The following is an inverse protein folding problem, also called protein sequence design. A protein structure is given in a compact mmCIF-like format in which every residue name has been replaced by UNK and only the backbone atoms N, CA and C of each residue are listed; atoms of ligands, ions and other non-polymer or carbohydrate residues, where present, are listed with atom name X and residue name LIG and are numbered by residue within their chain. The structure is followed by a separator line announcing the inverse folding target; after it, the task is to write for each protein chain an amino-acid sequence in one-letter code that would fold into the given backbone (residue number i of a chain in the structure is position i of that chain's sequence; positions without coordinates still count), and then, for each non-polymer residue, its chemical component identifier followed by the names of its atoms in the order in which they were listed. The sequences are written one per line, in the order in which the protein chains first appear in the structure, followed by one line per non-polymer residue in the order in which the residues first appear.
data_IF_209071074004
#
_entry.id   IF_209071074004
#
_cell.length_a   1.000
_cell.length_b   1.000
_cell.length_c   1.000
_cell.angle_alpha   90.00
_cell.angle_beta   90.00
_cell.angle_gamma   90.00
#
_symmetry.space_group_name_H-M   'P 1'
#
loop_
_entity.id
_entity.type
_entity.pdbx_description
1 polymer ?
#
# COMPACT_ATOMS: atom_id res chain seq x y z
N UNK A 1 -13.17 13.69 21.69
CA UNK A 1 -12.78 12.49 21.12
C UNK A 1 -12.40 10.98 21.55
N UNK A 2 -11.18 10.68 22.68
CA UNK A 2 -11.06 10.46 23.23
C UNK A 2 -12.08 9.49 24.02
N UNK A 3 -12.90 10.53 25.12
CA UNK A 3 -13.87 10.12 25.66
C UNK A 3 -15.00 9.21 24.95
N UNK A 4 -15.40 9.48 23.82
CA UNK A 4 -16.28 8.71 23.07
C UNK A 4 -16.03 7.38 22.74
N UNK A 5 -14.60 7.06 21.87
CA UNK A 5 -14.07 5.73 21.43
C UNK A 5 -14.10 5.21 22.82
N UNK A 6 -13.54 5.60 24.11
CA UNK A 6 -13.48 4.67 24.93
C UNK A 6 -14.70 4.08 25.44
N UNK A 7 -15.92 5.20 25.39
CA UNK A 7 -16.99 4.84 25.53
C UNK A 7 -18.28 3.38 24.67
N UNK A 8 -17.40 3.53 23.36
CA UNK A 8 -17.88 2.49 22.67
C UNK A 8 -16.83 1.16 22.88
N UNK A 9 -16.02 0.97 23.92
CA UNK A 9 -14.96 -0.06 24.12
C UNK A 9 -13.80 -0.19 23.05
N UNK A 10 -13.53 0.87 22.33
CA UNK A 10 -12.12 1.28 21.99
C UNK A 10 -11.28 1.70 22.61
N UNK A 11 -10.87 1.59 23.71
CA UNK A 11 -10.01 2.06 24.98
C UNK A 11 -8.32 0.88 23.57
N UNK A 12 -7.39 0.84 23.37
CA UNK A 12 -6.40 0.04 23.66
C UNK A 12 -5.63 0.54 24.63
N UNK A 13 -5.56 -0.11 25.72
CA UNK A 13 -4.32 -0.14 26.53
C UNK A 13 -3.76 -1.77 26.59
N UNK A 14 -2.49 -1.21 26.09
CA UNK A 14 -1.43 -2.31 26.76
C UNK A 14 -1.17 -3.84 26.16
N UNK A 15 -2.20 -4.29 25.30
CA UNK A 15 -2.12 -5.62 25.11
C UNK A 15 -3.30 -5.89 23.60
N UNK A 16 -4.16 -5.51 23.21
CA UNK A 16 -5.25 -5.50 22.32
C UNK A 16 -4.48 -5.42 20.78
N UNK A 17 -3.75 -5.67 20.38
CA UNK A 17 -3.06 -5.78 19.05
C UNK A 17 -3.82 -6.30 18.01
N UNK A 18 -4.60 -7.54 18.79
CA UNK A 18 -6.15 -8.04 17.90
C UNK A 18 -6.92 -7.48 17.37
N UNK A 19 -7.38 -6.13 18.45
CA UNK A 19 -8.66 -5.28 18.27
C UNK A 19 -8.30 -4.18 16.72
N UNK A 20 -7.07 -4.03 16.84
CA UNK A 20 -6.32 -2.71 15.31
C UNK A 20 -6.43 -4.05 14.41
N UNK A 21 -6.42 -5.12 14.34
CA UNK A 21 -6.15 -6.87 13.15
C UNK A 21 -7.49 -7.03 13.08
N UNK A 22 -8.54 -6.88 14.04
CA UNK A 22 -10.42 -7.07 13.60
C UNK A 22 -10.71 -5.93 13.03
N UNK A 23 -10.41 -4.78 12.92
CA UNK A 23 -11.13 -3.32 12.57
C UNK A 23 -10.29 -3.11 11.00
N UNK A 24 -8.66 -3.31 11.13
CA UNK A 24 -8.44 -2.26 9.81
C UNK A 24 -8.13 -3.63 9.01
N UNK A 25 -7.65 -4.62 9.11
CA UNK A 25 -7.89 -6.03 8.35
C UNK A 25 -9.33 -6.13 7.23
N UNK A 26 -10.16 -5.82 7.97
CA UNK A 26 -11.28 -5.63 6.95
C UNK A 26 -11.57 -4.79 6.18
N UNK A 27 -10.92 -3.16 6.78
CA UNK A 27 -10.88 -2.25 5.76
C UNK A 27 -10.00 -2.43 4.59
N UNK A 28 -8.80 -3.02 4.79
CA UNK A 28 -7.64 -3.37 3.93
C UNK A 28 -8.51 -4.39 2.83
N UNK A 29 -9.06 -5.87 3.10
CA UNK A 29 -9.89 -6.59 2.89
C UNK A 29 -10.46 -5.75 1.57
N UNK A 30 -11.73 -4.99 2.39
CA UNK A 30 -12.38 -3.91 1.17
C UNK A 30 -11.95 -3.25 0.41
N UNK A 31 -10.53 -2.86 0.12
CA UNK A 31 -9.89 -1.96 -0.28
C UNK A 31 -9.22 -2.91 -1.39
N UNK A 32 -8.94 -3.86 -0.76
CA UNK A 32 -8.21 -5.49 -1.85
C UNK A 32 -9.72 -5.92 -3.02
N UNK A 33 -10.60 -5.91 -1.95
CA UNK A 33 -11.60 -6.63 -3.16
C UNK A 33 -12.41 -5.21 -3.86
N UNK A 34 -12.61 -4.02 -3.46
CA UNK A 34 -12.74 -2.60 -4.65
C UNK A 34 -11.54 -3.02 -5.43
N UNK A 35 -10.23 -2.88 -5.67
CA UNK A 35 -9.32 -2.66 -6.23
C UNK A 35 -9.24 -4.28 -7.43
N UNK A 36 -9.63 -5.29 -6.86
CA UNK A 36 -9.68 -6.47 -7.37
C UNK A 36 -10.86 -6.60 -8.41
N UNK A 37 -11.99 -6.26 -8.03
CA UNK A 37 -12.92 -6.03 -8.72
C UNK A 37 -12.94 -5.11 -9.47
N UNK A 38 -11.91 -3.89 -9.45
CA UNK A 38 -12.36 -2.82 -10.54
C UNK A 38 -11.15 -3.16 -11.77
N UNK A 39 -10.10 -3.67 -11.44
CA UNK A 39 -9.06 -4.51 -12.72
C UNK A 39 -9.70 -4.78 -13.06
N UNK A 40 -10.44 -6.05 -12.77
CA UNK A 40 -11.08 -7.31 -13.48
C UNK A 40 -12.41 -6.52 -14.17
N UNK A 41 -12.90 -5.48 -13.72
CA UNK A 41 -13.53 -4.74 -14.49
C UNK A 41 -13.43 -3.59 -15.55
N UNK A 42 -12.55 -3.19 -15.23
CA UNK A 42 -11.67 -1.94 -15.97
C UNK A 42 -11.12 -3.25 -17.12
N UNK A 43 -11.12 -2.54 -18.40
CA UNK A 43 -9.87 -2.83 -19.45
C UNK A 43 -8.97 -1.71 -19.17
N UNK A 44 -7.83 -2.23 -18.04
CA UNK A 44 -7.06 -1.93 -17.23
C UNK A 44 -6.40 -1.19 -18.31
N UNK A 45 -5.67 -1.34 -19.71
CA UNK A 45 -4.68 -0.85 -20.61
C UNK A 45 -4.94 0.48 -20.97
N UNK A 46 -5.78 1.34 -20.98
CA UNK A 46 -6.09 2.77 -21.37
C UNK A 46 -6.05 3.17 -20.04
N UNK A 47 -6.19 3.19 -18.80
CA UNK A 47 -6.07 3.93 -17.85
C UNK A 47 -5.09 3.23 -16.32
N UNK A 48 -4.45 2.72 -17.01
CA UNK A 48 -3.08 1.85 -15.94
C UNK A 48 -2.90 3.05 -14.82
N UNK A 49 -2.49 4.18 -15.43
CA UNK A 49 -2.03 5.03 -14.71
C UNK A 49 -2.32 6.10 -14.08
N UNK A 50 -3.94 6.29 -14.54
CA UNK A 50 -4.47 6.95 -13.58
C UNK A 50 -5.15 6.25 -12.16
N UNK A 51 -5.19 5.03 -12.79
CA UNK A 51 -5.93 4.39 -11.88
C UNK A 51 -5.08 3.57 -10.59
N UNK A 52 -3.74 3.52 -10.86
CA UNK A 52 -2.42 3.33 -10.41
C UNK A 52 -1.91 4.65 -9.57
N UNK A 53 -2.51 5.61 -9.70
CA UNK A 53 -2.42 7.15 -8.83
C UNK A 53 -2.95 7.11 -7.61
N UNK A 54 -4.26 7.25 -8.33
CA UNK A 54 -5.74 7.04 -7.75
C UNK A 54 -5.49 6.54 -6.19
N UNK A 55 -5.52 5.02 -6.47
CA UNK A 55 -4.92 3.87 -5.73
C UNK A 55 -4.32 4.66 -4.73
N UNK A 56 -2.50 4.89 -5.33
CA UNK A 56 -1.35 5.38 -4.35
C UNK A 56 -1.70 6.28 -3.45
N UNK A 57 -2.45 7.47 -3.97
CA UNK A 57 -3.22 8.54 -3.33
C UNK A 57 -4.22 7.64 -2.35
N UNK A 58 -5.08 7.21 -2.60
CA UNK A 58 -5.77 5.85 -1.46
C UNK A 58 -5.19 5.28 -0.45
N UNK A 59 -4.10 4.60 -1.04
CA UNK A 59 -3.33 3.81 0.21
C UNK A 59 -2.67 4.29 1.17
N UNK A 60 -2.19 5.81 0.86
CA UNK A 60 -1.21 6.69 1.75
C UNK A 60 -1.86 7.44 2.19
N UNK A 61 -3.17 7.61 2.01
CA UNK A 61 -4.55 8.31 2.69
C UNK A 61 -4.76 7.48 4.24
N UNK A 62 -4.98 6.43 3.47
CA UNK A 62 -5.81 5.54 4.72
C UNK A 62 -4.77 5.08 5.52
N UNK A 63 -2.97 4.20 5.67
CA UNK A 63 -2.55 4.10 6.33
C UNK A 63 -1.92 5.52 6.96
N UNK A 64 -2.00 6.34 6.66
CA UNK A 64 -1.93 7.93 7.42
C UNK A 64 -2.95 7.98 8.36
N UNK A 65 -4.10 7.87 8.07
CA UNK A 65 -5.33 7.76 9.14
C UNK A 65 -5.28 6.86 9.95
N UNK A 66 -4.88 5.64 9.37
CA UNK A 66 -4.48 4.52 10.49
C UNK A 66 -3.98 4.90 11.46
N UNK A 67 -2.68 5.60 11.01
CA UNK A 67 -1.79 6.11 12.22
C UNK A 67 -2.22 6.98 13.52
N UNK A 68 -2.99 7.67 12.85
CA UNK A 68 -3.19 8.93 13.45
C UNK A 68 -4.60 8.31 14.67
N UNK A 69 -5.30 7.41 14.16
CA UNK A 69 -6.55 7.20 14.71
C UNK A 69 -5.94 5.94 15.95
N UNK A 70 -4.53 4.97 15.38
CA UNK A 70 -4.25 4.33 15.77
C UNK A 70 -3.58 4.73 17.63
N UNK A 71 -2.76 5.87 17.34
CA UNK A 71 -2.08 6.61 18.20
C UNK A 71 -3.33 7.75 19.22
N UNK A 72 -4.29 7.96 18.36
CA UNK A 72 -5.72 8.79 19.42
C UNK A 72 -5.87 8.11 20.20
N UNK A 73 -6.40 6.37 19.78
CA UNK A 73 -7.18 5.31 20.77
C UNK A 73 -5.93 4.90 22.11
N UNK A 74 -4.59 4.93 21.19
CA UNK A 74 -3.87 3.97 22.16
C UNK A 74 -3.47 5.11 23.49
N UNK A 75 -3.07 6.49 23.29
CA UNK A 75 -2.05 7.20 23.86
C UNK A 75 -2.96 8.35 24.99
N UNK A 76 -2.91 8.29 26.29
CA UNK A 76 -3.34 9.07 27.46
C UNK A 76 -2.99 10.23 26.64
N UNK A 77 -4.61 11.54 26.47
CA UNK A 77 -4.36 12.17 25.62
C UNK A 77 -4.76 12.89 24.52
N UNK A 78 -4.51 11.23 23.53
CA UNK A 78 -4.62 11.31 22.25
C UNK A 78 -3.17 12.03 20.85
N UNK A 79 -3.60 12.41 20.22
CA UNK A 79 -2.65 12.67 18.89
C UNK A 79 -2.49 13.85 19.14
N UNK A 80 -0.45 13.68 19.43
CA UNK A 80 0.04 15.74 20.05
C UNK A 80 -0.26 16.47 18.72
N UNK A 81 -1.07 16.95 18.19
CA UNK A 81 -1.40 17.60 16.81
C UNK A 81 -0.60 19.16 17.01
N UNK A 82 0.23 19.48 18.62
CA UNK A 82 0.89 20.82 18.66
C UNK A 82 2.53 20.24 19.03
N UNK A 83 2.84 19.16 18.39
CA UNK A 83 3.85 18.54 17.97
C UNK A 83 4.12 17.49 17.57
N UNK A 84 3.61 16.78 16.52
CA UNK A 84 3.23 16.12 16.18
C UNK A 84 4.37 14.89 15.35
N UNK A 85 5.63 15.79 14.75
CA UNK A 85 6.79 15.00 14.88
C UNK A 85 7.64 14.66 16.40
N UNK A 86 7.73 15.42 17.23
CA UNK A 86 8.35 15.16 18.58
C UNK A 86 7.77 13.56 19.39
N UNK A 87 6.59 12.95 18.36
CA UNK A 87 6.24 12.04 18.91
C UNK A 87 6.65 10.53 18.49
N UNK A 88 7.37 10.01 20.06
CA UNK A 88 7.86 8.54 19.76
C UNK A 88 6.91 7.65 19.71
N UNK A 89 6.58 7.00 18.43
CA UNK A 89 5.52 5.76 18.42
C UNK A 89 6.62 4.35 18.96
N UNK A 90 5.76 3.47 19.70
CA UNK A 90 6.41 2.43 20.31
C UNK A 90 5.64 1.11 19.63
N UNK A 91 6.52 -0.26 19.31
CA UNK A 91 5.92 -1.54 19.39
C UNK A 91 5.42 -1.40 18.19
N UNK A 92 3.89 -1.36 18.70
CA UNK A 92 3.09 -1.56 17.10
C UNK A 92 2.33 -0.63 16.29
N UNK A 93 2.22 0.62 17.11
CA UNK A 93 1.89 1.70 16.56
C UNK A 93 3.49 2.26 15.50
N UNK A 94 4.56 2.03 16.52
CA UNK A 94 5.96 2.14 15.49
C UNK A 94 5.75 1.38 14.27
N UNK A 95 5.40 0.38 14.17
CA UNK A 95 5.05 -0.41 13.19
C UNK A 95 4.15 -0.03 12.16
N UNK A 96 2.99 0.85 12.50
CA UNK A 96 1.93 1.46 11.51
C UNK A 96 2.68 2.29 10.56
N UNK A 97 3.78 2.94 11.90
CA UNK A 97 4.81 4.32 11.29
C UNK A 97 5.88 3.92 10.19
N UNK A 98 5.94 2.84 10.62
CA UNK A 98 7.66 2.11 9.41
C UNK A 98 6.97 1.91 8.46
N UNK A 99 5.64 0.92 8.14
CA UNK A 99 5.06 0.65 6.99
C UNK A 99 4.43 1.73 6.03
N UNK A 100 4.09 3.03 6.68
CA UNK A 100 3.85 4.65 5.94
C UNK A 100 5.19 4.80 5.58
N UNK A 101 6.35 4.82 5.83
CA UNK A 101 7.52 5.44 5.35
C UNK A 101 7.70 4.59 4.08
N UNK A 102 7.96 2.97 4.27
CA UNK A 102 8.14 1.62 3.11
C UNK A 102 7.35 2.26 2.06
N UNK A 103 6.11 2.41 2.28
CA UNK A 103 5.41 2.77 1.36
C UNK A 103 5.43 3.70 0.78
N UNK A 104 5.93 4.67 1.32
CA UNK A 104 6.13 6.29 0.58
C UNK A 104 7.24 5.90 -0.14
N UNK A 105 8.38 5.27 0.40
CA UNK A 105 9.73 5.19 -0.40
C UNK A 105 9.62 4.19 -1.69
N UNK A 106 8.52 3.39 -1.73
CA UNK A 106 8.70 2.32 -3.20
C UNK A 106 7.81 2.69 -3.45
N UNK A 107 6.54 3.63 -3.41
CA UNK A 107 5.80 4.21 -4.10
C UNK A 107 6.19 5.32 -5.33
N UNK A 108 7.27 6.00 -4.92
CA UNK A 108 7.74 6.75 -5.84
C UNK A 108 8.41 6.19 -7.24
N UNK A 109 8.91 5.18 -6.90
CA UNK A 109 9.19 4.30 -7.84
C UNK A 109 8.64 3.38 -8.62
N UNK A 110 6.89 3.44 -8.31
CA UNK A 110 6.20 2.70 -9.09
C UNK A 110 5.68 4.10 -10.18
N UNK A 111 5.41 4.96 -9.01
CA UNK A 111 5.01 6.17 -10.06
C UNK A 111 5.65 6.70 -11.23
N UNK A 112 7.18 6.64 -11.18
CA UNK A 112 8.35 6.91 -12.18
C UNK A 112 7.99 5.56 -12.80
N UNK A 113 7.96 4.21 -12.61
CA UNK A 113 8.05 2.95 -13.64
C UNK A 113 6.58 3.13 -14.36
N UNK A 114 5.39 3.34 -13.96
CA UNK A 114 4.32 3.36 -14.23
C UNK A 114 3.91 4.83 -14.95
N UNK A 115 4.48 6.02 -15.12
CA UNK A 115 4.36 6.78 -16.10
C UNK A 115 5.51 6.71 -17.49
N UNK A 116 6.45 6.05 -16.98
CA UNK A 116 7.05 5.64 -18.15
C UNK A 116 7.15 5.03 -19.08
N UNK A 117 6.26 3.78 -18.48
CA UNK A 117 5.58 2.46 -19.07
C UNK A 117 4.27 3.01 -20.03
N UNK A 118 4.27 4.06 -19.57
CA UNK A 118 2.41 4.99 -20.42
C UNK A 118 2.95 5.31 -21.65
N UNK A 119 4.32 6.24 -21.56
CA UNK A 119 4.73 7.07 -22.62
C UNK A 119 5.54 6.28 -23.92
N UNK A 120 6.11 5.08 -23.49
CA UNK A 120 7.52 4.21 -23.72
C UNK A 120 6.88 2.98 -24.17
N UNK A 121 6.41 2.40 -23.72
CA UNK A 121 5.63 1.07 -23.99
C UNK A 121 4.49 0.84 -25.32
N UNK A 122 4.78 -0.24 -26.04
CA UNK A 122 4.18 -0.20 -27.32
C UNK A 122 2.64 -0.92 -26.76
N UNK A 123 1.28 -0.71 -27.48
CA UNK A 123 0.20 -1.66 -27.07
C UNK A 123 0.63 -2.66 -26.90
N UNK A 124 0.77 -3.83 -26.88
CA UNK A 124 1.53 -5.40 -26.07
C UNK A 124 2.11 -5.04 -25.48
N UNK A 125 2.64 -4.30 -24.82
CA UNK A 125 3.32 -4.21 -23.67
C UNK A 125 2.73 -3.86 -22.42
N UNK A 126 1.64 -2.90 -22.73
CA UNK A 126 0.81 -2.33 -22.17
C UNK A 126 0.04 -3.30 -21.53
N UNK A 127 -0.14 -4.31 -21.69
CA UNK A 127 -1.33 -5.89 -21.28
C UNK A 127 -0.40 -6.22 -19.89
N UNK A 128 0.66 -6.03 -20.27
CA UNK A 128 1.79 -7.24 -19.41
C UNK A 128 2.15 -5.74 -18.18
N UNK A 129 2.40 -4.68 -18.51
CA UNK A 129 2.83 -3.29 -17.64
C UNK A 129 1.37 -3.03 -16.86
N UNK A 130 0.12 -3.66 -17.22
CA UNK A 130 -0.76 -3.61 -16.35
C UNK A 130 -1.11 -4.26 -15.05
N UNK A 131 -0.70 -5.92 -15.48
CA UNK A 131 -0.58 -7.20 -14.85
C UNK A 131 0.06 -6.81 -13.82
N UNK A 132 1.97 -6.10 -14.33
CA UNK A 132 2.66 -6.11 -13.70
C UNK A 132 1.95 -4.80 -12.12
N UNK A 133 1.69 -3.83 -12.88
CA UNK A 133 1.07 -2.53 -12.05
C UNK A 133 -0.26 -3.31 -10.88
N UNK A 134 -1.17 -3.77 -11.20
CA UNK A 134 -1.58 -4.51 -10.53
C UNK A 134 -1.14 -5.34 -9.34
N UNK A 135 -0.29 -6.43 -9.45
CA UNK A 135 0.67 -6.84 -8.41
C UNK A 135 1.60 -6.19 -7.98
N UNK A 136 1.86 -5.06 -8.10
CA UNK A 136 2.69 -3.64 -7.32
C UNK A 136 1.17 -3.45 -6.37
N UNK A 137 0.18 -3.24 -6.78
CA UNK A 137 -1.03 -2.68 -5.77
C UNK A 137 -0.96 -3.93 -4.56
N UNK A 138 -1.64 -4.90 -5.39
CA UNK A 138 -2.28 -6.13 -4.23
C UNK A 138 -0.58 -6.19 -3.17
N UNK A 139 0.53 -6.69 -3.95
CA UNK A 139 1.41 -6.86 -3.02
C UNK A 139 1.62 -5.33 -1.76
N UNK A 140 1.23 -3.89 -2.06
CA UNK A 140 1.74 -2.94 -1.26
C UNK A 140 0.05 -3.22 -0.15
N UNK A 141 -0.78 -3.08 -0.92
CA UNK A 141 -2.31 -3.35 0.03
C UNK A 141 -1.91 -4.23 1.17
N UNK A 142 -1.41 -5.67 0.80
CA UNK A 142 -0.96 -6.42 1.55
C UNK A 142 -0.11 -6.26 2.64
N UNK A 143 1.18 -5.57 2.18
CA UNK A 143 2.34 -5.53 3.24
C UNK A 143 2.21 -4.63 4.48
N UNK A 144 1.35 -3.81 4.48
CA UNK A 144 1.31 -2.75 5.53
C UNK A 144 0.38 -4.04 7.20
N UNK A 145 -0.45 -5.08 6.67
CA UNK A 145 -0.92 -5.80 7.17
C UNK A 145 0.17 -6.92 7.80
N UNK A 146 0.92 -7.26 7.04
CA UNK A 146 2.05 -8.17 7.17
C UNK A 146 2.82 -7.75 8.11
N UNK A 147 3.10 -6.18 8.11
CA UNK A 147 4.11 -5.27 8.58
C UNK A 147 3.66 -4.91 10.51
N UNK A 148 2.11 -4.52 10.21
CA UNK A 148 1.70 -4.51 11.98
C UNK A 148 1.66 -5.89 12.77
N UNK A 149 1.39 -6.50 11.85
CA UNK A 149 1.00 -8.00 12.14
C UNK A 149 2.40 -8.80 12.48
N UNK A 150 3.30 -8.18 12.10
CA UNK A 150 4.95 -8.83 12.77
C UNK A 150 4.68 -9.75 12.38
N UNK A 151 4.52 -10.44 10.92
CA UNK A 151 4.73 -11.33 9.77
C UNK A 151 6.17 -11.16 9.12
N UNK A 152 7.68 -11.43 9.55
CA UNK A 152 8.37 -11.11 9.12
C UNK A 152 9.08 -11.91 7.42
N UNK A 153 8.44 -12.98 7.09
CA UNK A 153 8.63 -13.70 6.11
C UNK A 153 7.67 -12.97 5.16
N UNK A 154 6.53 -12.91 5.58
CA UNK A 154 5.10 -12.18 4.29
C UNK A 154 5.85 -10.99 4.07
N UNK A 155 6.38 -10.17 5.20
CA UNK A 155 6.24 -8.77 4.88
C UNK A 155 7.74 -8.78 4.03
N UNK A 156 8.59 -9.17 4.09
CA UNK A 156 10.23 -9.82 2.99
C UNK A 156 9.35 -10.15 1.84
N UNK A 157 8.87 -10.93 1.75
CA UNK A 157 8.61 -11.64 0.78
C UNK A 157 7.09 -10.45 -0.46
N UNK A 158 6.22 -10.07 0.54
CA UNK A 158 5.52 -9.33 -0.17
C UNK A 158 6.23 -7.69 -0.84
N UNK A 159 7.28 -7.03 0.05
CA UNK A 159 8.01 -6.32 -0.65
C UNK A 159 9.04 -6.66 -1.51
N UNK A 160 9.37 -7.88 -1.89
CA UNK A 160 10.29 -8.15 -2.58
C UNK A 160 9.64 -8.28 -4.21
N UNK A 161 8.87 -8.71 -4.15
CA UNK A 161 7.60 -9.40 -5.04
C UNK A 161 7.04 -8.01 -5.68
N UNK A 162 6.60 -6.61 -4.68
CA UNK A 162 6.65 -5.22 -5.43
C UNK A 162 7.75 -5.15 -6.01
N UNK A 163 8.91 -5.00 -5.47
CA UNK A 163 10.28 -4.24 -5.72
C UNK A 163 10.69 -5.08 -7.13
N UNK A 164 10.34 -6.01 -7.53
CA UNK A 164 10.43 -6.78 -8.67
C UNK A 164 10.17 -6.50 -9.52
N UNK A 165 8.55 -6.45 -9.27
CA UNK A 165 7.24 -5.97 -10.65
C UNK A 165 7.91 -4.39 -11.17
N UNK A 166 8.38 -3.65 -9.89
CA UNK A 166 8.60 -2.64 -10.19
C UNK A 166 10.17 -1.86 -11.58
N UNK A 167 11.07 -3.10 -11.22
CA UNK A 167 11.80 -3.66 -11.74
C UNK A 167 11.70 -3.79 -12.64
N UNK A 168 11.02 -4.89 -13.37
CA UNK A 168 10.34 -5.59 -14.48
C UNK A 168 9.79 -4.83 -15.67
N UNK A 169 8.89 -4.05 -15.24
CA UNK A 169 8.66 -2.51 -15.56
C UNK A 169 8.81 -1.55 -16.12
N UNK A 170 10.60 -1.64 -15.43
CA UNK A 170 11.24 -0.39 -15.99
C UNK A 170 12.20 -0.50 -16.94
N UNK A 171 12.28 -2.59 -16.54
CA UNK A 171 13.07 -3.04 -18.17
C UNK A 171 12.24 -3.47 -19.51
N UNK A 172 11.45 -3.32 -19.43
CA UNK A 172 10.07 -3.79 -20.22
C UNK A 172 9.87 -2.06 -20.95
N UNK A 173 10.48 -1.07 -20.05
CA UNK A 173 10.12 0.15 -20.92
C UNK A 173 11.68 0.34 -21.64
N UNK A 174 12.68 -0.06 -21.15
CA UNK A 174 13.94 0.39 -21.33
C UNK A 174 14.42 0.01 -22.86
N UNK A 175 14.13 -1.50 -22.72
CA UNK A 175 15.18 -2.46 -23.67
C UNK A 175 13.84 -3.27 -24.41
N UNK A 176 13.93 -2.86 -26.13
CA UNK A 176 12.93 -3.42 -26.85
C UNK A 176 12.53 -4.99 -26.94
N UNK A 177 14.47 -5.47 -26.30
CA UNK A 177 14.15 -7.02 -26.57
C UNK A 177 13.34 -7.60 -25.83
N UNK A 178 13.26 -6.69 -24.55
CA UNK A 178 12.04 -7.34 -23.83
C UNK A 178 10.57 -7.06 -24.14
N UNK A 179 10.31 -6.16 -24.74
CA UNK A 179 9.00 -6.09 -25.42
C UNK A 179 8.69 -6.63 -26.77
N UNK A 180 9.67 -7.51 -27.21
CA UNK A 180 9.48 -8.18 -27.96
C UNK A 180 9.81 -9.97 -28.05
N UNK A 181 10.26 -10.30 -26.92
CA UNK A 181 9.63 -11.15 -25.89
C UNK A 181 8.54 -11.08 -25.63
N UNK A 182 7.88 -10.34 -25.22
CA UNK A 182 6.55 -10.78 -24.52
C UNK A 182 5.71 -10.62 -25.66
N UNK A 183 6.02 -10.19 -27.43
CA UNK A 183 5.09 -10.58 -28.17
C UNK A 183 4.74 -11.92 -28.48
N UNK A 184 6.27 -12.99 -28.32
CA UNK A 184 6.43 -14.26 -28.96
C UNK A 184 5.72 -15.37 -28.03
N UNK A 185 5.17 -14.86 -26.73
CA UNK A 185 4.90 -15.94 -26.07
C UNK A 185 2.92 -15.80 -25.37
#
# INVERSE_FOLDING_TARGET
MSSFFRSIGLSLDGGDFKAMNLKFVPLMFVVISTVLVDVVRSNVTEHVVHFALFYLFVIWYLLNWGYMLSVTLTKPGGYPNSAPRAYTAEGAIYRVKCSIENTFESMVCFIIAVIICDKVADDNAQELIASWAVLVMLTRTIYPVFYIGDIDFLRAFSFALSMMSIHFMFLVSFFPEFQSFVKST
#
